data_IF_041489699222
#
_entry.id   IF_041489699222
#
_cell.length_a   1.000
_cell.length_b   1.000
_cell.length_c   1.000
_cell.angle_alpha   90.00
_cell.angle_beta   90.00
_cell.angle_gamma   90.00
#
_symmetry.space_group_name_H-M   'P 1'
#
loop_
_entity.id
_entity.type
_entity.pdbx_description
1 polymer ?
#
# COMPACT_ATOMS: atom_id res chain seq x y z
N UNK A 1 23.07 -22.63 0.74
CA UNK A 1 22.89 -22.24 -0.55
C UNK A 1 23.74 -20.96 -0.54
N UNK A 2 24.20 -21.44 -2.12
CA UNK A 2 25.33 -19.83 -2.50
C UNK A 2 24.11 -19.03 -2.82
N UNK A 3 24.34 -17.62 -2.43
CA UNK A 3 23.62 -16.72 -3.06
C UNK A 3 24.10 -15.97 -3.78
N UNK A 4 23.47 -15.76 -4.87
CA UNK A 4 24.24 -14.90 -6.10
C UNK A 4 23.91 -13.79 -5.55
N UNK A 5 24.63 -12.81 -5.77
CA UNK A 5 24.83 -11.20 -5.57
C UNK A 5 23.89 -10.27 -6.24
N UNK A 6 23.68 -10.91 -7.71
CA UNK A 6 23.01 -10.27 -8.99
C UNK A 6 21.68 -10.93 -9.41
N UNK A 7 20.82 -10.31 -9.20
CA UNK A 7 19.60 -10.91 -10.11
C UNK A 7 19.40 -10.66 -11.14
N UNK A 8 19.63 -11.25 -11.90
CA UNK A 8 19.37 -11.55 -13.50
C UNK A 8 18.25 -10.83 -13.85
N UNK A 9 17.22 -10.93 -13.24
CA UNK A 9 15.94 -9.94 -13.74
C UNK A 9 15.89 -8.73 -13.67
N UNK A 10 14.70 -7.89 -14.34
CA UNK A 10 14.46 -6.42 -14.74
C UNK A 10 13.82 -6.15 -13.50
N UNK A 11 14.46 -5.01 -12.95
CA UNK A 11 13.95 -3.81 -12.11
C UNK A 11 12.74 -3.53 -12.57
N UNK A 12 11.49 -3.75 -12.00
CA UNK A 12 10.45 -3.05 -12.44
C UNK A 12 10.01 -1.65 -11.80
N UNK A 13 9.83 -1.87 -10.29
CA UNK A 13 9.88 -0.28 -9.65
C UNK A 13 10.88 -0.65 -8.45
N UNK A 14 11.18 0.44 -7.32
CA UNK A 14 11.41 0.47 -6.23
C UNK A 14 10.72 1.96 -5.61
N UNK A 15 10.53 1.51 -4.00
CA UNK A 15 10.22 2.48 -3.39
C UNK A 15 9.68 1.88 -1.82
N UNK A 16 8.55 2.62 -1.71
CA UNK A 16 7.90 2.13 0.00
C UNK A 16 6.50 2.10 -0.57
N UNK A 17 6.18 1.16 -0.07
CA UNK A 17 4.63 0.84 -0.61
C UNK A 17 3.61 0.05 0.84
N UNK A 18 3.54 1.05 1.90
CA UNK A 18 3.15 0.29 2.80
C UNK A 18 1.19 0.38 3.65
N UNK A 19 0.74 -0.39 3.69
CA UNK A 19 -0.52 -1.21 3.75
C UNK A 19 -1.32 -1.07 4.70
N UNK A 20 -2.37 -0.71 4.60
CA UNK A 20 -3.28 -0.43 5.88
C UNK A 20 -4.59 -1.16 5.51
N UNK A 21 -5.27 -2.31 6.07
CA UNK A 21 -6.51 -2.75 5.58
C UNK A 21 -6.68 -3.39 7.45
N UNK A 22 -8.22 -2.73 6.65
CA UNK A 22 -9.27 -2.68 8.25
C UNK A 22 -10.53 -3.02 8.20
N UNK A 23 -11.09 -3.69 9.15
CA UNK A 23 -12.37 -4.74 9.63
C UNK A 23 -13.11 -3.79 10.64
N UNK A 24 -14.30 -3.45 10.16
CA UNK A 24 -15.37 -3.44 10.77
C UNK A 24 -15.46 -4.44 12.44
N UNK A 25 -15.94 -5.75 11.22
CA UNK A 25 -16.23 -7.43 12.06
C UNK A 25 -14.91 -7.99 11.76
N UNK A 26 -14.31 -8.06 12.78
CA UNK A 26 -12.68 -9.20 12.41
C UNK A 26 -12.90 -10.49 11.87
N UNK A 27 -14.10 -11.02 11.87
CA UNK A 27 -14.63 -11.93 10.86
C UNK A 27 -15.14 -11.97 9.74
N UNK A 28 -15.49 -10.77 9.49
CA UNK A 28 -15.79 -9.98 7.84
C UNK A 28 -15.06 -9.60 6.62
N UNK A 29 -15.46 -9.50 5.89
CA UNK A 29 -14.55 -8.53 4.99
C UNK A 29 -13.48 -7.29 5.13
N UNK A 30 -12.94 -7.36 4.54
CA UNK A 30 -12.20 -5.79 4.47
C UNK A 30 -13.36 -5.00 4.58
N UNK A 31 -13.40 -3.36 5.54
CA UNK A 31 -14.04 -2.46 5.02
C UNK A 31 -13.46 -1.22 4.50
N UNK A 32 -12.10 -1.84 4.71
CA UNK A 32 -11.07 -0.11 4.19
C UNK A 32 -10.17 -1.00 3.72
N UNK A 33 -9.60 -1.37 2.10
CA UNK A 33 -8.19 -1.28 1.87
C UNK A 33 -7.56 0.07 1.69
N UNK A 34 -6.52 0.35 1.78
CA UNK A 34 -5.52 1.14 1.74
C UNK A 34 -4.12 1.05 1.56
N UNK A 35 -3.46 1.47 0.47
CA UNK A 35 -2.25 1.50 0.34
C UNK A 35 -1.57 2.69 -0.40
N UNK A 36 -0.40 3.07 -0.19
CA UNK A 36 0.81 4.35 0.11
C UNK A 36 1.63 3.87 -1.03
N UNK A 37 2.09 4.96 -1.64
CA UNK A 37 3.09 4.12 -2.55
C UNK A 37 4.32 5.42 -2.44
N UNK A 38 5.52 5.91 -2.21
CA UNK A 38 6.64 6.60 -2.36
C UNK A 38 7.42 5.62 -3.24
N UNK A 39 7.01 6.02 -4.61
CA UNK A 39 8.05 5.65 -5.63
C UNK A 39 9.64 5.87 -5.91
N UNK A 40 10.63 5.50 -5.77
CA UNK A 40 11.55 6.21 -6.07
C UNK A 40 12.64 5.74 -7.17
N UNK A 41 11.54 4.63 -7.98
CA UNK A 41 12.58 4.21 -9.30
C UNK A 41 11.34 3.65 -9.77
N UNK A 42 10.93 3.57 -11.24
CA UNK A 42 10.28 2.95 -12.50
C UNK A 42 10.09 3.57 -13.48
N UNK A 43 9.79 2.88 -14.41
CA UNK A 43 9.84 3.08 -16.27
C UNK A 43 8.87 4.96 -16.54
N UNK A 44 7.95 5.00 -15.16
CA UNK A 44 7.62 6.35 -15.32
C UNK A 44 7.41 7.17 -14.32
N UNK A 45 8.94 7.17 -14.03
CA UNK A 45 9.60 8.17 -12.30
C UNK A 45 8.71 8.06 -11.28
N UNK A 46 9.49 8.74 -10.88
CA UNK A 46 9.06 9.11 -9.41
C UNK A 46 8.09 9.64 -9.46
N UNK A 47 7.78 9.30 -7.67
CA UNK A 47 6.24 10.21 -7.46
C UNK A 47 5.96 9.23 -5.78
N UNK A 48 4.78 10.23 -5.92
CA UNK A 48 3.87 9.49 -4.63
C UNK A 48 2.12 9.03 -5.27
N UNK A 49 1.67 8.60 -4.48
CA UNK A 49 0.78 8.23 -4.32
C UNK A 49 -0.30 7.00 -3.07
N UNK A 50 -1.24 7.47 -3.54
CA UNK A 50 -2.24 6.57 -2.14
C UNK A 50 -3.53 6.02 -2.92
N UNK A 51 -4.09 5.14 -3.02
CA UNK A 51 -5.21 4.51 -2.84
C UNK A 51 -6.18 3.63 -1.68
N UNK A 52 -7.15 4.86 -1.20
CA UNK A 52 -8.15 4.28 -0.59
C UNK A 52 -9.08 3.65 -0.93
N UNK A 53 -9.20 2.55 -0.61
CA UNK A 53 -10.98 1.82 -0.89
C UNK A 53 -11.57 1.60 0.32
N UNK A 54 -12.16 2.73 0.67
CA UNK A 54 -13.17 2.94 2.04
C UNK A 54 -14.59 2.12 1.98
N UNK A 55 -14.99 1.73 1.01
CA UNK A 55 -15.79 0.44 0.45
C UNK A 55 -15.30 -0.11 -0.47
N UNK A 56 -14.65 -1.27 -0.33
CA UNK A 56 -14.25 -1.97 -1.53
C UNK A 56 -14.92 -3.00 -2.46
N UNK A 57 -16.18 -3.14 -1.72
CA UNK A 57 -17.28 -3.86 -2.63
C UNK A 57 -18.18 -3.04 -3.65
N UNK A 58 -18.15 -1.74 -3.28
CA UNK A 58 -19.26 -0.70 -3.80
C UNK A 58 -18.54 0.08 -5.52
N UNK A 59 -18.82 0.13 -6.77
CA UNK A 59 -18.91 0.86 -7.43
C UNK A 59 -19.00 2.23 -7.45
N UNK A 60 -18.38 3.10 -6.44
CA UNK A 60 -18.53 4.39 -6.62
C UNK A 60 -17.38 5.42 -5.74
N UNK A 61 -16.97 6.60 -6.04
CA UNK A 61 -16.03 7.06 -5.83
C UNK A 61 -16.25 8.09 -4.50
N UNK A 62 -15.40 8.85 -4.20
CA UNK A 62 -15.46 9.65 -3.22
C UNK A 62 -16.47 10.98 -4.07
N UNK A 63 -17.30 11.82 -3.18
CA UNK A 63 -17.35 12.02 -1.71
C UNK A 63 -18.48 11.02 -1.45
N UNK A 64 -19.41 10.64 -2.35
CA UNK A 64 -20.49 9.43 -1.64
C UNK A 64 -19.76 8.56 -0.99
N UNK A 65 -18.16 7.77 -1.17
CA UNK A 65 -18.17 6.12 -1.01
C UNK A 65 -16.31 7.11 -0.81
N UNK A 66 -15.57 6.62 0.53
CA UNK A 66 -14.08 6.95 0.41
C UNK A 66 -13.30 5.67 -0.58
N UNK A 67 -13.43 5.94 -1.66
CA UNK A 67 -12.99 5.37 -2.65
C UNK A 67 -12.45 6.29 -3.30
N UNK A 68 -11.04 6.57 -3.54
CA UNK A 68 -9.78 7.24 -4.18
C UNK A 68 -8.67 6.96 -4.07
N UNK A 69 -8.20 7.58 -5.31
CA UNK A 69 -6.28 7.87 -5.57
C UNK A 69 -6.24 9.31 -5.59
N UNK A 70 -4.96 9.32 -5.17
CA UNK A 70 -4.24 10.54 -5.39
C UNK A 70 -3.05 10.38 -5.71
N UNK A 71 -1.85 11.49 -6.40
CA UNK A 71 -0.73 11.10 -7.05
C UNK A 71 -0.15 12.16 -7.34
N UNK A 72 0.62 12.86 -7.15
CA UNK A 72 1.22 13.64 -8.04
C UNK A 72 1.98 13.20 -9.58
N UNK A 73 1.76 11.87 -9.99
CA UNK A 73 2.44 11.46 -11.08
C UNK A 73 1.41 10.14 -11.58
N UNK A 74 0.40 10.79 -12.36
CA UNK A 74 -0.81 9.83 -12.82
C UNK A 74 0.13 8.99 -13.78
N UNK A 75 1.11 8.90 -14.61
CA UNK A 75 1.67 8.04 -15.56
C UNK A 75 2.08 6.81 -14.59
N UNK A 76 2.92 7.21 -13.40
CA UNK A 76 3.27 6.32 -12.64
C UNK A 76 2.44 5.50 -11.98
N UNK A 77 1.29 6.11 -11.05
CA UNK A 77 0.16 5.53 -11.03
C UNK A 77 -0.90 4.51 -11.05
N UNK A 78 -1.31 4.76 -12.28
CA UNK A 78 -1.87 4.01 -13.26
C UNK A 78 -0.80 2.30 -13.77
N UNK A 79 -0.02 2.61 -13.92
CA UNK A 79 1.46 1.82 -13.98
C UNK A 79 1.25 0.69 -12.92
N UNK A 80 1.63 0.98 -11.70
CA UNK A 80 1.39 0.26 -10.36
C UNK A 80 0.15 -0.23 -10.72
N UNK A 81 -1.00 0.71 -10.59
CA UNK A 81 -2.70 -0.14 -10.50
C UNK A 81 -2.44 -1.20 -11.41
N UNK A 82 -2.75 -1.36 -12.37
CA UNK A 82 -2.56 -1.94 -13.82
C UNK A 82 -1.69 -3.11 -13.50
N UNK A 83 -0.03 -3.16 -13.16
CA UNK A 83 0.73 -4.73 -13.24
C UNK A 83 0.72 -4.84 -12.02
N UNK A 84 0.38 -4.09 -10.74
CA UNK A 84 0.81 -4.81 -9.09
C UNK A 84 -0.39 -4.49 -8.48
N UNK A 85 -1.04 -3.48 -8.06
CA UNK A 85 -2.03 -3.31 -7.49
C UNK A 85 -3.48 -4.21 -7.23
N UNK A 86 -3.53 -3.83 -8.57
CA UNK A 86 -4.85 -4.52 -8.91
C UNK A 86 -4.83 -6.40 -8.98
N UNK A 87 -3.62 -6.16 -9.15
CA UNK A 87 -3.27 -7.81 -8.76
C UNK A 87 -3.15 -8.58 -7.05
N UNK A 88 -2.79 -7.65 -6.40
CA UNK A 88 -3.23 -7.66 -5.00
C UNK A 88 -4.30 -8.29 -4.58
N UNK A 89 -4.05 -9.62 -3.74
CA UNK A 89 -5.50 -10.06 -2.87
C UNK A 89 -6.56 -9.75 -2.71
N UNK A 90 -6.19 -8.11 -1.73
CA UNK A 90 -6.82 -7.80 -1.56
C UNK A 90 -7.86 -6.94 -2.16
N UNK A 91 -7.41 -6.21 -3.20
CA UNK A 91 -7.61 -5.08 -4.47
C UNK A 91 -8.30 -5.92 -5.72
N UNK A 92 -7.76 -7.19 -5.66
CA UNK A 92 -8.11 -8.01 -7.55
C UNK A 92 -9.35 -8.33 -6.97
N UNK A 93 -10.07 -7.81 -8.24
CA UNK A 93 -11.56 -7.99 -8.74
C UNK A 93 -12.62 -7.32 -8.11
N UNK A 94 -11.95 -5.90 -7.00
CA UNK A 94 -13.06 -5.18 -6.10
C UNK A 94 -13.68 -4.23 -7.33
N UNK A 95 -14.61 -4.01 -7.09
CA UNK A 95 -15.11 -2.93 -8.19
C UNK A 95 -14.81 -1.55 -7.95
N UNK A 96 -14.39 -1.30 -6.79
CA UNK A 96 -13.89 0.34 -6.01
C UNK A 96 -12.39 0.90 -6.89
N UNK A 97 -11.78 -0.55 -7.19
CA UNK A 97 -10.89 -0.18 -7.81
C UNK A 97 -10.99 0.98 -9.42
N UNK A 98 -12.06 0.08 -9.67
CA UNK A 98 -12.41 0.78 -11.15
C UNK A 98 -13.41 2.30 -11.25
N UNK A 99 -13.67 2.21 -10.01
CA UNK A 99 -14.60 3.60 -9.47
C UNK A 99 -14.34 4.47 -8.59
N UNK A 100 -13.11 4.66 -7.92
CA UNK A 100 -12.49 5.35 -7.50
C UNK A 100 -12.24 6.48 -8.07
N UNK A 101 -12.14 7.82 -7.44
CA UNK A 101 -12.22 8.86 -7.52
C UNK A 101 -10.65 9.73 -7.71
N UNK A 102 -10.73 10.76 -8.41
CA UNK A 102 -9.09 10.80 -8.76
C UNK A 102 -8.84 12.12 -8.49
N UNK A 103 -7.73 12.20 -7.61
CA UNK A 103 -6.68 13.81 -7.09
C UNK A 103 -5.09 13.85 -7.70
N UNK A 104 -5.30 14.96 -7.79
CA UNK A 104 -3.65 15.40 -8.32
C UNK A 104 -3.17 16.08 -6.68
N UNK A 105 -1.88 15.08 -6.46
CA UNK A 105 -1.53 15.70 -5.17
C UNK A 105 -0.82 16.92 -5.95
N UNK A 106 -0.72 18.14 -4.64
CA UNK A 106 0.02 19.20 -4.63
C UNK A 106 0.94 19.21 -3.21
N UNK A 107 0.68 18.79 -2.60
CA UNK A 107 1.77 18.51 -1.22
C UNK A 107 1.69 16.67 -0.79
N UNK A 108 2.74 16.38 -0.21
CA UNK A 108 3.08 15.35 0.44
C UNK A 108 3.69 15.97 1.87
N UNK A 109 3.68 15.33 2.89
CA UNK A 109 4.61 15.10 3.89
C UNK A 109 4.48 13.62 4.53
N UNK A 110 5.81 13.58 4.74
CA UNK A 110 6.78 12.21 5.31
C UNK A 110 6.45 12.52 6.84
N UNK A 111 6.26 11.88 8.14
CA UNK A 111 6.57 12.12 9.58
C UNK A 111 6.85 10.61 10.05
N UNK A 112 7.96 10.43 9.64
CA UNK A 112 8.79 9.51 10.26
C UNK A 112 9.82 10.20 11.40
N UNK A 113 9.99 10.74 11.99
CA UNK A 113 10.57 11.14 13.19
C UNK A 113 10.62 10.15 14.69
N UNK A 114 9.71 9.52 14.49
CA UNK A 114 9.21 8.76 16.04
C UNK A 114 9.66 7.09 15.30
N UNK A 115 10.34 6.78 14.40
CA UNK A 115 10.58 5.32 13.68
C UNK A 115 11.54 4.94 14.87
N UNK A 116 11.44 3.66 15.26
CA UNK A 116 10.75 2.44 15.05
C UNK A 116 9.36 1.79 15.41
N UNK A 117 8.73 3.24 16.30
CA UNK A 117 7.26 3.40 16.79
C UNK A 117 6.44 3.74 16.22
N UNK A 118 6.53 4.25 15.31
CA UNK A 118 5.22 5.55 14.04
C UNK A 118 5.76 5.93 13.15
N UNK A 119 4.86 5.72 11.60
CA UNK A 119 5.13 6.23 10.55
C UNK A 119 3.94 6.94 10.12
N UNK A 120 3.86 7.66 9.62
CA UNK A 120 3.11 8.26 9.03
C UNK A 120 3.20 9.36 7.57
N UNK A 121 2.90 9.09 6.30
CA UNK A 121 2.29 9.68 5.39
C UNK A 121 1.05 10.68 5.66
N UNK A 122 1.43 11.71 4.52
CA UNK A 122 0.05 12.87 4.62
C UNK A 122 0.05 13.26 3.16
N UNK A 123 -1.17 13.28 2.25
CA UNK A 123 -1.05 13.88 1.10
C UNK A 123 -2.22 15.58 0.93
N UNK A 124 -2.25 15.89 0.37
CA UNK A 124 -3.06 16.98 -0.01
C UNK A 124 -3.23 17.15 -1.53
N UNK A 125 -4.25 17.85 -1.48
CA UNK A 125 -5.25 17.88 -3.01
C UNK A 125 -6.03 18.87 -3.28
N UNK A 126 -6.41 19.38 -3.81
CA UNK A 126 -7.15 21.02 -3.11
C UNK A 126 -7.48 20.79 -1.93
N UNK A 127 -8.76 20.66 -1.72
CA UNK A 127 -9.45 20.75 -0.46
C UNK A 127 -9.74 19.22 0.49
N UNK A 128 -8.50 18.40 -0.42
CA UNK A 128 -8.79 16.98 0.41
C UNK A 128 -6.99 16.97 0.94
N UNK A 129 -7.06 16.23 2.13
CA UNK A 129 -6.30 15.64 2.65
C UNK A 129 -6.20 14.80 3.83
N UNK A 130 -5.38 14.00 2.87
CA UNK A 130 -5.46 12.16 3.40
C UNK A 130 -3.84 12.17 4.13
N UNK A 131 -4.44 11.36 5.49
CA UNK A 131 -3.61 10.84 6.47
C UNK A 131 -3.84 9.19 6.63
N UNK A 132 -2.30 8.55 7.19
CA UNK A 132 -2.31 7.33 6.76
C UNK A 132 -1.31 7.50 8.05
N UNK A 133 -1.44 6.49 9.47
CA UNK A 133 -0.48 6.19 10.17
C UNK A 133 -0.22 5.12 10.58
N UNK A 134 0.72 4.18 10.56
CA UNK A 134 1.33 3.14 11.80
C UNK A 134 1.40 3.24 12.82
N UNK A 135 1.10 2.82 13.29
CA UNK A 135 1.71 2.63 15.10
C UNK A 135 1.97 1.40 15.80
N UNK A 136 2.51 1.40 16.96
CA UNK A 136 3.29 0.38 17.23
C UNK A 136 3.82 -0.65 16.54
N UNK A 137 4.73 -0.14 15.97
CA UNK A 137 5.67 -1.01 15.04
C UNK A 137 6.69 -2.07 15.46
N UNK A 138 6.49 -2.75 14.96
CA UNK A 138 7.22 -4.24 15.19
C UNK A 138 8.73 -4.37 14.88
N UNK A 139 9.69 -5.44 15.28
CA UNK A 139 10.80 -5.30 14.48
C UNK A 139 11.07 -5.92 13.23
N UNK A 140 11.70 -5.30 12.56
CA UNK A 140 11.66 -5.06 11.11
C UNK A 140 12.12 -6.29 10.28
N UNK A 141 11.64 -7.37 9.17
CA UNK A 141 12.10 -8.32 8.65
C UNK A 141 12.67 -7.88 7.41
N UNK A 142 13.58 -9.07 6.86
CA UNK A 142 13.91 -9.05 5.15
C UNK A 142 12.97 -9.67 4.92
N UNK A 143 12.19 -9.26 3.93
CA UNK A 143 11.98 -10.22 2.68
C UNK A 143 12.10 -10.53 1.47
N UNK A 144 12.21 -11.68 1.16
CA UNK A 144 12.79 -12.20 -0.91
C UNK A 144 11.38 -12.99 -0.77
N UNK A 145 10.84 -13.18 -1.45
CA UNK A 145 9.84 -14.41 -2.51
C UNK A 145 9.96 -14.34 -3.42
N UNK A 146 9.90 -15.38 -4.21
CA UNK A 146 9.93 -15.77 -5.67
C UNK A 146 8.33 -15.47 -6.07
N UNK A 147 7.76 -15.42 -7.73
CA UNK A 147 6.90 -15.53 -8.15
C UNK A 147 5.88 -16.10 -7.29
N UNK A 148 5.72 -17.77 -7.06
CA UNK A 148 4.98 -18.39 -6.52
C UNK A 148 4.20 -18.02 -5.31
N UNK A 149 4.87 -16.76 -4.56
CA UNK A 149 5.07 -16.43 -3.42
C UNK A 149 4.25 -14.59 -3.00
N UNK A 150 4.75 -14.13 -3.89
CA UNK A 150 4.77 -13.18 -4.12
C UNK A 150 3.29 -12.64 -4.31
N UNK A 151 2.81 -11.18 -4.34
CA UNK A 151 1.48 -10.67 -4.28
C UNK A 151 0.77 -10.75 -5.86
N UNK A 152 1.84 -10.63 -6.72
CA UNK A 152 1.65 -10.87 -8.41
C UNK A 152 1.60 -11.90 -9.04
N UNK A 153 2.18 -12.95 -8.16
CA UNK A 153 2.37 -14.54 -8.68
C UNK A 153 3.11 -14.20 -9.84
N UNK A 154 3.90 -12.88 -10.05
CA UNK A 154 4.59 -13.17 -11.79
C UNK A 154 6.10 -12.67 -11.24
N UNK A 155 6.48 -12.01 -10.25
CA UNK A 155 7.82 -11.10 -9.89
C UNK A 155 8.10 -11.30 -8.46
N UNK A 156 9.51 -11.26 -8.50
CA UNK A 156 10.51 -11.50 -7.65
C UNK A 156 9.82 -10.14 -6.63
N UNK A 157 10.18 -10.39 -5.39
CA UNK A 157 10.16 -8.98 -4.37
C UNK A 157 10.89 -9.33 -3.18
N UNK A 158 11.14 -7.81 -2.88
CA UNK A 158 12.45 -7.29 -1.89
C UNK A 158 12.12 -6.48 -0.84
N UNK A 159 11.82 -6.54 0.57
CA UNK A 159 11.47 -5.70 1.51
C UNK A 159 12.09 -5.55 2.55
N UNK A 160 11.88 -4.45 3.50
CA UNK A 160 12.31 -4.65 4.46
C UNK A 160 10.75 -4.19 5.50
N UNK A 161 10.11 -5.10 5.98
CA UNK A 161 9.14 -5.25 6.28
C UNK A 161 8.74 -5.20 7.74
N UNK A 162 7.99 -3.98 8.32
CA UNK A 162 7.16 -3.57 9.92
C UNK A 162 5.95 -3.71 9.75
N UNK A 163 5.61 -4.77 10.87
CA UNK A 163 4.22 -4.89 10.91
C UNK A 163 3.90 -3.76 11.83
N UNK A 164 2.38 -3.67 11.70
CA UNK A 164 1.93 -2.33 13.13
C UNK A 164 0.85 -2.93 13.30
N UNK A 165 0.70 -3.08 14.43
CA UNK A 165 -0.19 -3.71 15.62
C UNK A 165 -1.30 -2.49 15.33
N UNK A 166 -1.49 -1.31 15.34
CA UNK A 166 -2.72 -0.35 15.11
C UNK A 166 -2.06 0.85 13.91
N UNK A 167 -3.31 1.06 13.61
CA UNK A 167 -3.61 1.92 12.11
C UNK A 167 -4.30 2.93 12.23
N UNK A 168 -4.38 4.33 11.33
CA UNK A 168 -5.48 4.91 11.35
C UNK A 168 -5.52 5.27 9.54
N UNK A 169 -6.74 5.57 9.30
CA UNK A 169 -6.60 6.62 8.12
C UNK A 169 -7.61 7.51 8.44
N UNK A 170 -7.26 8.85 8.03
CA UNK A 170 -8.09 9.93 8.04
C UNK A 170 -8.47 10.76 6.24
N UNK A 171 -9.77 11.64 6.22
CA UNK A 171 -9.76 12.25 5.12
C UNK A 171 -10.25 13.33 5.60
N UNK A 172 -10.01 14.46 5.12
CA UNK A 172 -10.01 15.68 6.21
C UNK A 172 -10.44 15.60 7.32
N UNK A 173 -9.45 14.79 8.23
CA UNK A 173 -9.39 14.76 9.78
C UNK A 173 -10.54 14.02 10.19
N UNK A 174 -11.19 13.32 9.59
CA UNK A 174 -12.32 12.38 9.67
C UNK A 174 -11.55 10.92 9.57
N UNK A 175 -11.58 9.83 10.38
CA UNK A 175 -11.34 8.79 10.35
C UNK A 175 -11.84 7.95 9.80
N UNK A 176 -11.69 6.99 8.72
CA UNK A 176 -12.32 5.53 8.49
C UNK A 176 -12.58 4.46 9.50
N UNK A 177 -13.79 3.89 9.46
CA UNK A 177 -14.65 3.06 10.30
C UNK A 177 -13.03 1.62 10.23
N UNK A 178 -13.17 1.08 11.67
CA UNK A 178 -12.94 -0.52 11.28
C UNK A 178 -11.27 -0.50 11.99
N UNK A 179 -11.08 -1.83 12.32
CA UNK A 179 -9.80 -2.07 13.26
C UNK A 179 -8.85 -2.80 12.05
N UNK A 180 -7.44 -2.74 13.10
CA UNK A 180 -6.55 -3.73 12.48
C UNK A 180 -6.71 -5.10 12.82
N UNK A 181 -6.47 -6.07 12.02
CA UNK A 181 -6.74 -7.48 12.71
C UNK A 181 -5.82 -8.30 12.14
N UNK A 182 -5.63 -9.43 12.50
CA UNK A 182 -4.79 -10.87 12.92
C UNK A 182 -5.22 -11.23 11.39
N UNK A 183 -3.81 -11.94 10.43
CA UNK A 183 -3.80 -12.11 9.40
C UNK A 183 -2.90 -13.06 8.93
N UNK A 184 -2.74 -14.42 8.45
CA UNK A 184 -1.39 -15.44 7.60
C UNK A 184 -0.72 -14.38 6.54
N UNK A 185 0.11 -14.11 7.30
CA UNK A 185 1.31 -13.75 5.94
C UNK A 185 2.58 -13.94 5.58
N UNK A 186 3.06 -14.44 4.55
CA UNK A 186 4.30 -15.28 4.64
C UNK A 186 4.85 -16.43 5.70
N UNK A 187 3.48 -17.46 6.09
CA UNK A 187 3.81 -18.48 6.64
C UNK A 187 3.60 -18.03 8.05
N UNK A 188 3.11 -16.91 8.68
CA UNK A 188 3.19 -16.59 10.11
C UNK A 188 1.98 -15.41 10.26
N UNK A 189 1.63 -15.40 11.74
CA UNK A 189 0.20 -14.59 12.24
C UNK A 189 1.26 -12.94 11.96
N UNK A 190 0.45 -12.11 11.40
CA UNK A 190 0.87 -10.44 11.14
C UNK A 190 -0.35 -9.77 11.35
N UNK A 191 -0.61 -8.32 11.64
CA UNK A 191 -1.36 -7.79 11.32
C UNK A 191 -1.85 -7.07 9.86
N UNK A 192 -3.16 -6.61 9.81
CA UNK A 192 -3.31 -6.16 8.35
C UNK A 192 -2.88 -4.78 8.36
N UNK A 193 -1.99 -4.57 8.89
CA UNK A 193 -1.59 -2.61 8.86
C UNK A 193 0.30 -3.13 8.60
N UNK A 194 0.71 -2.80 7.66
CA UNK A 194 2.66 -2.72 7.73
C UNK A 194 3.23 -1.87 6.83
N UNK A 195 4.49 -1.65 7.11
CA UNK A 195 5.29 -1.26 6.35
C UNK A 195 6.07 -1.82 5.49
N UNK A 196 6.29 -1.56 4.21
CA UNK A 196 7.07 -2.69 3.50
C UNK A 196 7.89 -1.40 2.30
N UNK A 197 8.73 -1.21 2.98
CA UNK A 197 9.90 -0.57 3.24
C UNK A 197 11.39 -0.76 1.96
N UNK A 198 11.41 0.15 1.45
CA UNK A 198 12.74 -0.02 0.29
C UNK A 198 12.09 -1.11 -0.91
N UNK A 199 10.75 -1.66 -0.46
CA UNK A 199 10.21 -2.66 -1.50
C UNK A 199 10.82 -2.61 -2.86
N UNK A 200 11.02 -3.78 -4.04
CA UNK A 200 11.72 -3.90 -4.98
C UNK A 200 11.13 -4.72 -5.31
N UNK A 201 10.43 -4.31 -7.05
CA UNK A 201 9.59 -5.85 -7.79
C UNK A 201 10.77 -6.17 -8.93
N UNK A 202 11.06 -7.17 -9.25
CA UNK A 202 12.29 -7.22 -10.07
C UNK A 202 11.13 -8.45 -11.15
N UNK A 203 10.66 -8.27 -12.60
CA UNK A 203 10.52 -9.16 -13.49
C UNK A 203 11.73 -10.22 -13.52
N UNK A 204 11.51 -11.84 -13.17
CA UNK A 204 12.63 -12.58 -13.60
C UNK A 204 12.53 -13.15 -14.85
N UNK A 205 13.95 -13.57 -15.08
CA UNK A 205 14.21 -13.67 -16.51
C UNK A 205 14.10 -15.30 -16.56
#
# INVERSE_FOLDING_TARGET
MQRTPVNAGVVEWSGENPGIYLKEDPDGDYSVVALFFRIVLSPHGRGVGAIILGDPDKAAGYPDIPNLCLTNNRPMMNYLINNFASKFPTMAGKPAVNAMSWFDVTSNIQKNGDMPNSYTEELSAGDLTVQMTWLDLQAPMAIEVGPDASATKEHDMYAVFLEANDAQISINGNPLQGQVVSRQFFGRTMSTAFLALSETWVSPR
#
